data_IF_229196783035
#
_entry.id   IF_229196783035
#
_cell.length_a   1.000
_cell.length_b   1.000
_cell.length_c   1.000
_cell.angle_alpha   90.00
_cell.angle_beta   90.00
_cell.angle_gamma   90.00
#
_symmetry.space_group_name_H-M   'P 1'
#
loop_
_entity.id
_entity.type
_entity.pdbx_description
1 polymer ?
#
# COMPACT_ATOMS: atom_id res chain seq x y z
N UNK A 1 18.56 0.41 -23.64
CA UNK A 1 17.36 -0.09 -23.35
C UNK A 1 16.45 0.96 -23.32
N UNK A 2 15.03 0.90 -23.17
CA UNK A 2 14.49 2.75 -23.23
C UNK A 2 13.74 2.26 -21.92
N UNK A 3 13.78 2.86 -20.87
CA UNK A 3 13.21 3.05 -20.02
C UNK A 3 12.44 4.92 -19.76
N UNK A 4 11.27 4.43 -19.48
CA UNK A 4 10.42 5.51 -18.22
C UNK A 4 9.62 5.64 -17.55
N UNK A 5 9.92 6.40 -17.00
CA UNK A 5 9.58 6.46 -15.74
C UNK A 5 8.28 7.54 -15.62
N UNK A 6 6.83 7.34 -14.76
CA UNK A 6 6.38 8.30 -15.00
C UNK A 6 5.26 8.61 -13.42
N UNK A 7 5.59 9.64 -12.93
CA UNK A 7 4.65 9.82 -11.57
C UNK A 7 3.52 10.98 -11.86
N UNK A 8 2.46 10.06 -10.91
CA UNK A 8 0.91 10.21 -11.29
C UNK A 8 0.49 11.42 -10.50
N UNK A 9 0.68 13.23 -10.17
CA UNK A 9 0.61 13.67 -9.28
C UNK A 9 -1.02 13.96 -9.76
N UNK A 10 -1.63 14.87 -8.55
CA UNK A 10 -3.34 15.43 -8.25
C UNK A 10 -2.80 16.42 -9.82
N UNK A 11 -1.99 16.87 -10.31
CA UNK A 11 -2.86 18.53 -11.34
C UNK A 11 -1.63 17.90 -12.66
N UNK A 12 -0.59 17.27 -12.08
CA UNK A 12 0.63 17.37 -13.58
C UNK A 12 0.66 15.55 -13.54
N UNK A 13 0.76 14.81 -14.67
CA UNK A 13 1.52 13.79 -14.69
C UNK A 13 2.98 14.16 -15.49
N UNK A 14 3.96 13.54 -14.69
CA UNK A 14 5.71 14.03 -14.79
C UNK A 14 6.33 12.55 -15.41
N UNK A 15 7.01 12.43 -16.78
CA UNK A 15 7.62 11.47 -17.62
C UNK A 15 8.98 11.97 -17.52
N UNK A 16 9.72 10.94 -16.99
CA UNK A 16 11.19 10.86 -17.40
C UNK A 16 11.57 9.59 -18.34
N UNK A 17 11.87 10.13 -19.39
CA UNK A 17 12.44 8.87 -20.07
C UNK A 17 13.90 8.73 -20.66
N UNK A 18 14.65 8.10 -20.77
CA UNK A 18 16.00 7.43 -21.18
C UNK A 18 16.24 6.44 -22.29
N UNK A 19 16.81 6.61 -23.28
CA UNK A 19 17.03 5.92 -24.55
C UNK A 19 18.71 5.20 -23.87
N UNK A 20 19.56 5.60 -23.30
CA UNK A 20 20.57 4.57 -23.15
C UNK A 20 21.44 5.79 -23.09
N UNK A 21 21.24 6.70 -23.82
CA UNK A 21 22.57 7.95 -24.35
C UNK A 21 21.68 9.38 -23.48
N UNK A 22 20.13 9.77 -24.05
CA UNK A 22 19.84 10.96 -23.54
C UNK A 22 18.33 10.47 -22.70
N UNK A 23 18.88 11.61 -21.49
CA UNK A 23 17.21 11.98 -20.83
C UNK A 23 16.51 12.84 -21.42
N UNK A 24 15.73 12.78 -21.13
CA UNK A 24 13.89 13.79 -21.68
C UNK A 24 12.86 14.01 -20.69
N UNK A 25 12.75 15.00 -20.61
CA UNK A 25 11.09 14.87 -19.63
C UNK A 25 9.87 15.59 -20.99
N UNK A 26 9.17 15.03 -19.81
CA UNK A 26 7.42 15.27 -20.37
C UNK A 26 6.57 15.36 -19.01
N UNK A 27 5.56 16.59 -19.48
CA UNK A 27 3.84 16.54 -18.36
C UNK A 27 3.14 17.04 -19.49
N UNK A 28 2.11 16.09 -18.70
CA UNK A 28 0.74 16.00 -19.08
C UNK A 28 0.07 16.60 -18.12
N UNK A 29 -1.41 17.24 -17.97
CA UNK A 29 -2.18 17.51 -17.23
C UNK A 29 -2.82 16.18 -16.45
N UNK A 30 -2.73 16.00 -15.62
CA UNK A 30 -3.31 14.42 -15.18
C UNK A 30 -4.79 14.69 -15.31
N UNK A 31 -5.48 13.06 -15.40
CA UNK A 31 -6.68 12.79 -15.48
C UNK A 31 -7.11 12.02 -14.15
N UNK A 32 -7.38 12.60 -13.17
CA UNK A 32 -7.56 11.99 -11.44
C UNK A 32 -8.85 10.79 -11.51
N UNK A 33 -9.72 10.85 -12.57
CA UNK A 33 -10.54 9.62 -12.43
C UNK A 33 -10.13 8.69 -13.40
N UNK A 34 -9.07 8.75 -13.94
CA UNK A 34 -8.46 7.41 -15.19
C UNK A 34 -6.96 7.75 -15.35
N UNK A 35 -6.28 7.75 -13.96
CA UNK A 35 -5.10 8.06 -14.24
C UNK A 35 -3.71 7.90 -15.58
N UNK A 36 -5.00 6.30 -16.17
CA UNK A 36 -3.98 5.55 -17.09
C UNK A 36 -4.32 6.49 -18.66
N UNK A 37 -5.17 7.33 -18.61
CA UNK A 37 -4.84 8.12 -19.74
C UNK A 37 -4.08 9.27 -19.92
N UNK A 38 -3.95 9.79 -18.58
CA UNK A 38 -2.84 10.55 -18.86
C UNK A 38 -1.59 9.91 -19.28
N UNK A 39 -1.28 8.81 -18.64
CA UNK A 39 0.04 7.69 -19.41
C UNK A 39 -0.10 7.78 -20.48
N UNK A 40 -1.16 7.49 -21.10
CA UNK A 40 -1.29 6.87 -22.20
C UNK A 40 -0.72 8.21 -23.26
N UNK A 41 -1.23 9.59 -22.80
CA UNK A 41 -1.36 10.61 -23.80
C UNK A 41 0.38 10.88 -23.62
N UNK A 42 0.92 11.10 -22.36
CA UNK A 42 2.33 11.34 -22.74
C UNK A 42 3.38 10.26 -23.50
N UNK A 43 2.98 9.16 -23.42
CA UNK A 43 3.72 7.84 -24.65
C UNK A 43 3.32 8.02 -25.80
N UNK A 44 1.76 8.69 -26.21
CA UNK A 44 1.97 8.71 -27.76
C UNK A 44 2.68 10.17 -28.02
N UNK A 45 2.42 11.23 -27.05
CA UNK A 45 3.31 12.66 -27.06
C UNK A 45 5.18 12.47 -27.27
N UNK A 46 5.33 11.36 -26.69
CA UNK A 46 7.03 11.01 -26.44
C UNK A 46 7.33 9.93 -28.00
N UNK A 47 6.20 9.56 -28.89
CA UNK A 47 6.58 8.86 -30.10
C UNK A 47 6.79 7.18 -29.25
N UNK A 48 6.36 6.63 -28.45
CA UNK A 48 6.85 5.98 -27.51
C UNK A 48 5.78 4.47 -27.79
N UNK A 49 4.87 4.81 -28.21
CA UNK A 49 3.77 3.56 -28.95
C UNK A 49 4.52 2.98 -29.87
N UNK A 50 4.07 1.35 -29.57
CA UNK A 50 4.67 0.20 -30.27
C UNK A 50 5.73 0.37 -29.94
N UNK A 51 6.76 0.78 -29.55
CA UNK A 51 8.22 0.75 -29.09
C UNK A 51 8.83 0.52 -27.86
N UNK A 52 9.48 -0.69 -27.31
CA UNK A 52 10.04 -1.18 -26.49
C UNK A 52 10.69 -0.69 -25.35
N UNK A 53 9.97 -0.41 -24.55
CA UNK A 53 10.46 0.54 -23.09
C UNK A 53 10.53 -0.64 -22.16
N UNK A 54 10.62 -0.27 -21.10
CA UNK A 54 10.60 -0.58 -19.18
C UNK A 54 9.57 0.61 -18.77
N UNK A 55 8.08 0.12 -18.31
CA UNK A 55 7.52 1.72 -17.64
C UNK A 55 8.03 1.47 -16.05
N UNK A 56 8.70 2.76 -14.99
CA UNK A 56 8.30 2.59 -13.67
C UNK A 56 7.33 3.71 -13.29
N UNK A 57 6.80 3.00 -12.63
CA UNK A 57 5.42 3.62 -12.39
C UNK A 57 5.22 4.19 -10.60
N UNK A 58 5.56 5.54 -10.74
CA UNK A 58 4.72 5.97 -8.94
C UNK A 58 3.34 6.39 -9.16
N UNK A 59 2.96 5.99 -8.16
CA UNK A 59 1.03 6.31 -7.89
C UNK A 59 0.60 7.10 -6.74
N UNK A 60 0.22 7.89 -6.75
CA UNK A 60 -0.61 8.36 -5.59
C UNK A 60 -2.21 7.65 -5.67
N UNK A 61 -2.36 6.51 -6.41
CA UNK A 61 -4.23 6.14 -6.26
C UNK A 61 -4.13 5.23 -4.66
N UNK A 62 -3.30 4.50 -4.33
CA UNK A 62 -3.54 4.00 -2.61
C UNK A 62 -3.64 5.03 -1.82
N UNK A 63 -2.67 6.14 -2.12
CA UNK A 63 -2.33 6.68 -1.04
C UNK A 63 -4.24 7.80 -1.09
N UNK A 64 -4.34 8.41 -2.32
CA UNK A 64 -6.02 8.91 -2.51
C UNK A 64 -6.84 7.91 -1.80
N UNK A 65 -6.96 6.79 -2.31
CA UNK A 65 -7.46 5.66 -1.95
C UNK A 65 -8.10 6.07 -0.41
N UNK A 66 -6.88 5.59 0.27
CA UNK A 66 -7.17 6.02 1.95
C UNK A 66 -7.52 7.33 2.68
N UNK A 67 -6.94 8.24 1.75
CA UNK A 67 -7.27 9.82 2.24
C UNK A 67 -8.32 9.85 2.51
N UNK A 68 -9.02 9.77 1.02
CA UNK A 68 -10.63 10.15 0.51
C UNK A 68 -11.61 8.85 1.36
N UNK A 69 -10.86 8.01 1.90
CA UNK A 69 -12.07 6.97 2.49
C UNK A 69 -12.68 6.07 1.52
N UNK A 70 -11.82 5.99 0.43
CA UNK A 70 -12.34 5.26 -0.81
C UNK A 70 -12.10 3.48 -1.14
N UNK A 71 -11.85 2.79 0.33
CA UNK A 71 -12.10 1.63 0.27
C UNK A 71 -13.20 0.85 -0.14
N UNK A 72 -12.80 -0.67 -0.44
CA UNK A 72 -14.07 -1.54 -0.39
C UNK A 72 -14.80 -2.05 1.21
N UNK A 73 -15.77 -2.97 0.69
CA UNK A 73 -16.87 -3.59 2.25
C UNK A 73 -15.68 -5.13 2.09
N UNK A 74 -14.67 -4.69 3.47
CA UNK A 74 -13.70 -5.51 3.75
C UNK A 74 -14.32 -6.38 5.10
N UNK A 75 -14.01 -7.18 5.56
CA UNK A 75 -14.25 -8.11 6.39
C UNK A 75 -12.93 -8.51 7.19
N UNK A 76 -12.82 -8.12 8.02
CA UNK A 76 -11.92 -8.37 9.03
C UNK A 76 -11.71 -9.84 9.89
N UNK A 77 -10.48 -10.91 9.71
CA UNK A 77 -10.94 -12.30 10.63
C UNK A 77 -9.33 -11.98 11.32
N UNK A 78 -9.78 -12.65 12.31
CA UNK A 78 -8.80 -12.86 13.69
C UNK A 78 -9.19 -14.08 14.54
N UNK A 79 -8.44 -13.76 15.59
CA UNK A 79 -8.71 -15.33 16.76
C UNK A 79 -9.49 -14.53 17.92
N UNK A 80 -10.35 -16.01 18.11
CA UNK A 80 -11.20 -15.42 19.30
C UNK A 80 -10.71 -14.46 20.49
N UNK A 81 -11.22 -13.21 20.78
CA UNK A 81 -11.06 -12.01 21.50
C UNK A 81 -10.35 -10.87 21.12
N UNK A 82 -10.13 -11.08 19.99
CA UNK A 82 -9.59 -9.88 19.04
C UNK A 82 -10.25 -9.48 18.00
N UNK A 83 -11.28 -9.32 17.81
CA UNK A 83 -11.73 -8.91 17.07
C UNK A 83 -11.85 -7.25 17.57
N UNK A 84 -12.00 -6.88 18.41
CA UNK A 84 -11.76 -5.32 18.63
C UNK A 84 -10.09 -4.41 18.98
N UNK A 85 -9.23 -5.43 18.21
CA UNK A 85 -7.85 -5.08 18.08
C UNK A 85 -7.35 -3.66 17.39
N UNK A 86 -8.51 -3.78 16.37
CA UNK A 86 -8.14 -2.51 15.53
C UNK A 86 -8.62 -1.59 16.09
N UNK A 87 -9.92 -1.79 16.59
CA UNK A 87 -10.72 -0.44 17.25
C UNK A 87 -10.07 0.12 18.40
N UNK A 88 -9.50 -1.10 19.37
CA UNK A 88 -8.90 -0.62 20.82
C UNK A 88 -7.28 0.19 20.31
N UNK A 89 -6.39 -0.47 19.10
CA UNK A 89 -5.44 0.15 19.07
C UNK A 89 -4.17 0.09 20.28
N UNK A 90 -3.20 1.51 20.22
CA UNK A 90 -2.34 1.42 21.02
C UNK A 90 -2.55 2.46 22.35
N UNK A 91 -4.26 2.96 21.91
CA UNK A 91 -4.99 3.53 23.26
C UNK A 91 -4.22 4.92 23.89
N UNK A 92 -3.43 5.51 22.57
CA UNK A 92 -2.40 6.50 22.28
C UNK A 92 -3.33 7.66 22.32
N UNK A 93 -3.67 8.61 23.00
CA UNK A 93 -4.30 10.12 22.99
C UNK A 93 -3.82 10.85 21.97
N UNK A 94 -4.35 11.40 20.84
CA UNK A 94 -4.04 12.20 20.15
C UNK A 94 -4.23 13.79 20.64
N UNK A 95 -4.91 13.89 21.59
CA UNK A 95 -5.16 15.45 22.08
C UNK A 95 -4.63 14.83 23.89
N UNK A 96 -3.59 14.97 24.28
CA UNK A 96 -2.94 14.75 25.37
C UNK A 96 -4.07 15.47 26.49
N UNK A 97 -4.11 16.97 26.45
CA UNK A 97 -4.71 18.02 27.38
C UNK A 97 -6.24 17.91 26.58
N UNK A 98 -7.13 17.53 26.13
CA UNK A 98 -8.50 17.40 25.29
C UNK A 98 -8.99 16.23 26.95
N UNK A 99 -9.94 16.82 27.60
CA UNK A 99 -10.71 15.60 28.80
C UNK A 99 -12.10 15.26 27.86
N UNK A 100 -12.41 15.67 26.67
CA UNK A 100 -13.21 15.22 26.13
C UNK A 100 -13.06 14.79 24.39
N UNK A 101 -11.97 14.04 24.64
CA UNK A 101 -11.79 13.76 23.09
C UNK A 101 -13.08 13.03 22.81
N UNK A 102 -13.48 13.26 21.03
CA UNK A 102 -14.35 12.82 20.54
C UNK A 102 -14.04 11.56 20.26
N UNK A 103 -15.13 10.50 20.29
CA UNK A 103 -15.07 8.95 19.79
C UNK A 103 -14.61 8.81 18.19
N UNK A 104 -13.36 8.21 18.40
CA UNK A 104 -13.46 7.71 16.40
C UNK A 104 -13.98 6.71 16.06
N UNK A 105 -14.39 7.06 15.23
CA UNK A 105 -14.66 5.83 14.20
C UNK A 105 -14.05 4.48 14.13
N UNK A 106 -14.37 3.31 13.93
CA UNK A 106 -13.30 2.46 14.12
C UNK A 106 -12.97 2.01 13.25
N UNK A 107 -11.79 1.56 12.40
CA UNK A 107 -11.10 1.27 11.17
C UNK A 107 -12.07 0.52 10.46
N UNK A 108 -12.80 -0.79 11.32
CA UNK A 108 -13.62 -1.72 10.72
C UNK A 108 -14.85 -2.02 11.56
N UNK A 109 -16.12 -1.35 10.90
CA UNK A 109 -17.18 -1.83 11.53
C UNK A 109 -16.89 -3.16 12.21
N UNK A 110 -17.90 -3.03 14.06
CA UNK A 110 -18.05 -4.71 14.76
C UNK A 110 -18.71 -5.73 13.82
N UNK A 111 -19.46 -5.60 12.99
CA UNK A 111 -20.20 -6.50 12.30
C UNK A 111 -19.59 -6.99 11.05
N UNK A 112 -18.61 -6.80 10.89
CA UNK A 112 -17.26 -6.91 9.88
C UNK A 112 -16.04 -7.39 10.20
N UNK A 113 -16.00 -7.67 12.15
CA UNK A 113 -14.82 -8.10 12.77
C UNK A 113 -15.69 -9.72 12.91
N UNK A 114 -14.65 -10.49 12.27
CA UNK A 114 -15.07 -11.90 12.47
C UNK A 114 -13.74 -12.79 13.10
N UNK A 115 -14.18 -13.48 13.95
CA UNK A 115 -13.50 -14.46 15.21
C UNK A 115 -13.55 -15.41 14.69
N UNK A 116 -12.32 -16.11 14.67
CA UNK A 116 -12.42 -18.51 14.50
C UNK A 116 -11.02 -18.61 15.41
N UNK A 117 -11.20 -19.81 16.16
CA UNK A 117 -9.58 -20.49 16.10
C UNK A 117 -8.42 -20.39 15.09
N UNK A 118 -7.35 -21.53 15.08
CA UNK A 118 -6.20 -21.22 14.53
C UNK A 118 -5.16 -20.15 15.25
N UNK A 119 -5.20 -20.31 16.53
CA UNK A 119 -4.16 -19.52 17.54
C UNK A 119 -2.95 -20.38 18.01
N UNK A 120 -1.94 -20.01 17.70
CA UNK A 120 -0.30 -20.04 17.72
C UNK A 120 -0.13 -19.66 18.72
N UNK A 121 0.74 -20.37 19.62
CA UNK A 121 1.70 -19.86 20.92
C UNK A 121 3.05 -18.95 20.41
N UNK A 122 3.50 -18.37 21.14
CA UNK A 122 4.76 -17.64 20.30
C UNK A 122 5.94 -18.48 20.34
N UNK A 123 5.92 -19.85 20.86
CA UNK A 123 6.80 -20.87 20.10
C UNK A 123 6.64 -21.68 18.72
N UNK A 124 5.53 -20.87 18.53
CA UNK A 124 4.82 -22.01 16.93
C UNK A 124 4.02 -22.98 17.09
N UNK A 125 3.47 -23.17 18.73
CA UNK A 125 2.77 -24.39 19.08
C UNK A 125 1.54 -24.05 18.97
N UNK A 126 0.60 -25.29 18.68
CA UNK A 126 -0.83 -24.76 18.24
C UNK A 126 -1.65 -24.79 20.20
N UNK A 127 -2.44 -23.47 20.08
CA UNK A 127 -2.92 -23.27 21.49
C UNK A 127 -4.59 -23.49 20.89
N UNK A 128 -5.03 -23.42 19.97
CA UNK A 128 -6.23 -23.61 19.80
C UNK A 128 -6.29 -24.22 17.92
N UNK A 129 -6.90 -25.23 17.48
CA UNK A 129 -6.56 -25.80 15.98
C UNK A 129 -7.98 -24.89 15.29
N UNK A 130 -7.64 -24.93 14.17
CA UNK A 130 -8.57 -24.59 12.75
C UNK A 130 -9.53 -25.55 12.78
N UNK A 131 -10.71 -25.86 12.93
CA UNK A 131 -11.54 -26.67 12.78
C UNK A 131 -12.29 -26.71 11.25
N UNK A 132 -12.46 -27.54 10.73
CA UNK A 132 -13.58 -27.62 9.03
C UNK A 132 -15.34 -27.21 9.43
N UNK A 133 -15.45 -27.16 10.98
CA UNK A 133 -16.90 -26.43 11.26
C UNK A 133 -16.52 -24.65 11.43
N UNK A 134 -15.56 -24.05 11.85
CA UNK A 134 -14.81 -22.77 11.94
C UNK A 134 -14.92 -21.98 10.25
N UNK A 135 -14.40 -22.96 9.28
CA UNK A 135 -14.27 -22.85 8.05
C UNK A 135 -15.17 -22.54 7.38
N UNK A 136 -16.30 -23.57 7.80
CA UNK A 136 -17.57 -23.51 7.31
C UNK A 136 -18.73 -22.62 7.56
N UNK A 137 -17.82 -22.51 8.83
CA UNK A 137 -18.76 -20.96 9.58
C UNK A 137 -18.70 -19.70 8.87
N UNK A 138 -17.20 -19.47 9.15
CA UNK A 138 -16.59 -18.00 8.15
C UNK A 138 -17.43 -17.80 6.79
N UNK A 139 -17.22 -19.14 6.04
CA UNK A 139 -17.62 -19.02 4.38
C UNK A 139 -19.14 -18.26 4.54
N UNK A 140 -19.97 -19.01 5.87
CA UNK A 140 -21.16 -18.38 5.84
C UNK A 140 -21.52 -17.26 6.23
N UNK A 141 -20.86 -16.88 6.85
CA UNK A 141 -20.78 -15.33 6.95
C UNK A 141 -20.41 -14.60 6.25
N UNK A 142 -19.23 -14.60 5.34
CA UNK A 142 -19.12 -14.17 4.29
C UNK A 142 -20.07 -13.95 2.92
N UNK A 143 -20.53 -15.17 3.13
CA UNK A 143 -21.84 -14.87 1.77
C UNK A 143 -22.37 -14.48 2.31
N UNK A 144 -23.29 -13.86 4.01
CA UNK A 144 -24.35 -13.54 4.24
C UNK A 144 -23.39 -11.06 4.18
N UNK A 145 -22.44 -11.26 4.37
CA UNK A 145 -21.93 -10.23 4.54
C UNK A 145 -21.56 -9.76 3.06
N UNK A 146 -21.18 -10.42 1.57
CA UNK A 146 -21.16 -10.15 0.86
C UNK A 146 -19.70 -9.11 0.62
N UNK A 147 -18.75 -9.22 1.42
CA UNK A 147 -17.65 -8.36 1.02
C UNK A 147 -16.92 -8.50 -0.04
N UNK A 148 -16.00 -7.44 -0.41
CA UNK A 148 -15.36 -7.71 -1.92
C UNK A 148 -13.80 -8.09 -1.42
N UNK A 149 -13.52 -7.55 0.12
CA UNK A 149 -12.36 -8.06 -0.27
C UNK A 149 -12.41 -8.54 1.51
N UNK A 150 -11.14 -9.63 2.02
CA UNK A 150 -10.80 -9.88 3.15
C UNK A 150 -9.24 -10.03 4.09
N UNK A 151 -9.18 -9.21 5.03
CA UNK A 151 -8.23 -9.22 5.65
C UNK A 151 -7.91 -10.33 6.90
N UNK A 152 -6.93 -11.14 7.07
CA UNK A 152 -6.53 -12.04 7.69
C UNK A 152 -5.92 -11.81 8.81
N UNK A 153 -5.94 -11.60 10.15
CA UNK A 153 -4.82 -11.50 10.92
C UNK A 153 -5.14 -12.23 12.35
N UNK A 154 -3.82 -13.18 12.17
CA UNK A 154 -4.34 -14.50 13.32
C UNK A 154 -2.85 -13.85 14.17
N UNK A 155 -2.87 -14.15 15.07
CA UNK A 155 -1.77 -14.20 16.31
C UNK A 155 -0.75 -15.27 16.11
N UNK A 156 0.63 -14.44 16.09
CA UNK A 156 1.56 -15.50 15.71
C UNK A 156 1.88 -15.81 14.43
N UNK A 157 1.02 -15.55 13.87
CA UNK A 157 1.13 -15.70 12.01
C UNK A 157 2.16 -15.06 11.38
N UNK A 158 2.93 -14.78 11.75
CA UNK A 158 3.99 -14.22 11.67
C UNK A 158 5.65 -15.13 11.91
N UNK A 159 5.37 -15.73 12.77
CA UNK A 159 6.27 -17.64 13.14
C UNK A 159 5.69 -18.67 12.27
N UNK A 160 4.37 -18.44 11.92
CA UNK A 160 3.68 -19.86 11.06
C UNK A 160 2.57 -19.61 10.53
N UNK A 161 2.67 -19.22 9.08
CA UNK A 161 1.29 -18.86 8.48
C UNK A 161 0.27 -19.50 8.29
N UNK A 162 0.71 -21.12 8.79
CA UNK A 162 -0.52 -21.94 8.13
C UNK A 162 -2.20 -21.85 8.42
N UNK A 163 -2.62 -21.28 9.12
CA UNK A 163 -4.20 -20.78 9.67
C UNK A 163 -4.26 -20.37 9.19
N UNK A 164 -3.73 -18.65 8.38
CA UNK A 164 -3.92 -18.14 7.26
C UNK A 164 -4.09 -18.67 6.12
N UNK A 165 -3.22 -19.37 5.88
CA UNK A 165 -3.03 -19.90 4.47
C UNK A 165 -4.26 -21.25 4.49
N UNK A 166 -4.49 -21.85 5.25
CA UNK A 166 -5.69 -22.21 5.22
C UNK A 166 -7.23 -22.06 5.41
N UNK A 167 -7.04 -20.30 6.27
CA UNK A 167 -8.87 -19.57 5.79
C UNK A 167 -8.73 -19.20 4.24
N UNK A 168 -7.52 -18.53 4.00
CA UNK A 168 -7.55 -18.29 2.25
C UNK A 168 -7.70 -19.59 1.15
N UNK A 169 -7.31 -20.55 1.09
CA UNK A 169 -7.41 -21.84 0.63
C UNK A 169 -8.94 -21.78 0.63
N UNK A 170 -9.93 -21.99 1.83
CA UNK A 170 -11.18 -22.30 1.63
C UNK A 170 -12.23 -20.99 1.64
N UNK A 171 -11.69 -20.01 1.19
CA UNK A 171 -12.20 -18.97 1.12
C UNK A 171 -12.43 -18.73 -0.79
N UNK A 172 -13.66 -17.87 -1.35
CA UNK A 172 -13.44 -18.02 -2.88
C UNK A 172 -12.54 -17.11 -3.53
N UNK A 173 -12.19 -17.45 -4.27
CA UNK A 173 -11.22 -16.57 -5.39
C UNK A 173 -11.65 -15.42 -5.64
N UNK A 174 -12.77 -14.95 -5.79
CA UNK A 174 -13.18 -14.49 -6.45
C UNK A 174 -13.09 -12.85 -5.64
N UNK A 175 -12.41 -13.34 -4.36
CA UNK A 175 -12.80 -12.30 -3.05
C UNK A 175 -11.19 -11.62 -2.73
N UNK A 176 -10.62 -10.70 -2.51
CA UNK A 176 -9.54 -9.86 -2.50
C UNK A 176 -8.67 -10.29 -1.16
N UNK A 177 -7.98 -10.97 -1.20
CA UNK A 177 -7.48 -11.98 0.11
C UNK A 177 -5.77 -11.19 0.52
N UNK A 178 -5.87 -10.78 1.88
CA UNK A 178 -4.91 -10.27 2.31
C UNK A 178 -4.29 -10.80 3.99
N UNK A 179 -3.33 -11.43 3.81
CA UNK A 179 -3.19 -12.36 5.05
C UNK A 179 -1.71 -11.56 5.50
N UNK A 180 -1.77 -10.80 6.96
CA UNK A 180 -1.15 -10.47 7.88
C UNK A 180 0.60 -10.86 7.52
N UNK A 181 0.54 -12.29 7.88
CA UNK A 181 1.87 -13.16 7.36
C UNK A 181 2.69 -12.32 6.15
N UNK A 182 1.72 -12.55 5.35
CA UNK A 182 2.54 -11.91 3.82
C UNK A 182 2.65 -10.38 3.52
N UNK A 183 2.06 -9.32 4.09
CA UNK A 183 2.06 -8.15 4.19
C UNK A 183 3.17 -7.60 4.95
N UNK A 184 2.97 -7.89 6.20
CA UNK A 184 3.81 -7.46 7.54
C UNK A 184 4.13 -8.25 8.34
N UNK A 185 4.97 -9.79 7.98
CA UNK A 185 6.06 -10.61 8.75
C UNK A 185 6.56 -10.49 9.57
N UNK A 186 5.99 -9.42 10.53
CA UNK A 186 6.69 -8.68 11.92
C UNK A 186 5.51 -9.00 12.80
N UNK A 187 6.11 -8.74 14.83
CA UNK A 187 5.80 -8.50 15.82
C UNK A 187 5.25 -7.98 15.86
N UNK A 188 3.57 -7.63 16.67
CA UNK A 188 2.55 -6.45 16.49
C UNK A 188 1.93 -6.88 15.89
N UNK A 189 0.60 -7.18 16.85
CA UNK A 189 -1.05 -7.73 15.93
C UNK A 189 -1.95 -6.74 15.34
N UNK A 190 -1.63 -5.71 15.95
CA UNK A 190 -2.17 -4.35 15.69
C UNK A 190 -1.39 -3.84 14.47
N UNK A 191 -0.59 -3.57 14.34
CA UNK A 191 0.73 -3.03 13.21
C UNK A 191 0.30 -3.81 12.32
N UNK A 192 -0.07 -4.94 12.44
CA UNK A 192 -0.12 -6.30 11.53
C UNK A 192 -1.43 -6.11 10.46
N UNK A 193 -2.03 -6.34 11.59
CA UNK A 193 -3.66 -5.65 11.15
C UNK A 193 -3.86 -4.84 10.65
N UNK A 194 -3.54 -3.78 11.04
CA UNK A 194 -3.79 -2.72 10.32
C UNK A 194 -3.22 -2.36 8.91
N UNK A 195 -2.22 -2.99 8.63
CA UNK A 195 -1.53 -2.95 7.35
C UNK A 195 -2.38 -4.06 6.71
N UNK A 196 -2.47 -5.12 6.78
CA UNK A 196 -3.11 -5.92 6.37
C UNK A 196 -4.92 -5.44 6.16
N UNK A 197 -4.98 -4.99 6.59
CA UNK A 197 -6.73 -4.62 6.47
C UNK A 197 -6.60 -2.81 6.10
N UNK A 198 -5.76 -2.50 5.70
CA UNK A 198 -5.34 -1.18 4.44
C UNK A 198 -5.21 -1.66 3.02
N UNK A 199 -4.32 -2.83 3.16
CA UNK A 199 -3.94 -4.07 1.94
C UNK A 199 -5.40 -4.08 1.56
N UNK A 200 -6.46 -4.82 2.37
CA UNK A 200 -7.38 -5.74 1.37
C UNK A 200 -8.74 -4.35 1.37
N UNK A 201 -8.32 -3.29 2.26
CA UNK A 201 -9.01 -2.07 1.62
C UNK A 201 -9.30 -1.34 0.55
N UNK A 202 -8.38 -1.10 0.19
CA UNK A 202 -7.59 -0.57 -1.18
C UNK A 202 -7.14 -1.31 -2.26
N UNK A 203 -6.86 -2.70 -1.69
CA UNK A 203 -6.46 -3.69 -2.90
C UNK A 203 -7.13 -3.82 -3.65
N UNK A 204 -8.51 -3.65 -3.85
CA UNK A 204 -9.48 -4.49 -5.62
C UNK A 204 -9.46 -3.39 -6.43
N UNK A 205 -9.18 -1.59 -5.72
CA UNK A 205 -8.97 -0.49 -6.23
C UNK A 205 -7.79 -0.35 -7.21
N UNK A 206 -6.72 -0.88 -6.26
CA UNK A 206 -5.78 -0.57 -6.66
C UNK A 206 -5.26 -1.78 -7.92
N UNK A 207 -5.71 -3.21 -7.48
CA UNK A 207 -5.50 -3.76 -8.32
C UNK A 207 -6.40 -3.91 -9.91
N UNK A 208 -7.18 -2.86 -9.78
CA UNK A 208 -7.80 -3.00 -10.94
C UNK A 208 -7.50 -1.64 -11.75
N UNK A 209 -6.59 -0.55 -11.39
CA UNK A 209 -5.74 -0.13 -11.81
C UNK A 209 -4.34 -0.72 -12.20
N UNK A 210 -3.65 -0.96 -11.65
CA UNK A 210 -2.47 -1.66 -12.10
C UNK A 210 -2.74 -2.80 -13.07
N UNK A 211 -3.92 -3.15 -13.05
CA UNK A 211 -3.97 -4.53 -14.48
C UNK A 211 -4.77 -3.74 -15.92
N UNK A 212 -5.39 -2.39 -15.54
CA UNK A 212 -5.47 -1.20 -16.57
C UNK A 212 -4.42 -1.12 -17.24
N UNK A 213 -3.42 -0.49 -16.66
CA UNK A 213 -2.02 0.07 -16.66
C UNK A 213 -1.45 -0.75 -17.78
N UNK A 214 -1.45 -1.93 -17.39
CA UNK A 214 -0.55 -3.00 -17.76
C UNK A 214 -1.04 -3.65 -19.30
N UNK A 215 -2.28 -3.60 -19.28
CA UNK A 215 -3.27 -4.01 -20.22
C UNK A 215 -2.87 -3.27 -21.82
N UNK A 216 -2.81 -1.69 -21.32
CA UNK A 216 -2.94 -0.65 -22.01
C UNK A 216 -1.54 -0.21 -22.75
N UNK A 217 -0.74 -0.52 -21.75
CA UNK A 217 1.11 -0.28 -22.15
C UNK A 217 1.42 -1.30 -22.89
N UNK A 218 0.95 -2.61 -22.99
CA UNK A 218 1.75 -3.35 -23.66
C UNK A 218 2.38 -3.15 -25.18
N UNK A 219 3.34 -3.80 -25.25
CA UNK A 219 4.27 -4.60 -24.82
C UNK A 219 4.98 -4.16 -23.85
N UNK A 220 4.97 -3.45 -23.03
CA UNK A 220 5.66 -2.44 -21.69
C UNK A 220 5.89 -3.04 -20.49
N UNK A 221 6.73 -3.91 -20.23
CA UNK A 221 6.46 -4.60 -18.62
C UNK A 221 6.70 -3.16 -17.85
N UNK A 222 5.47 -3.30 -16.82
CA UNK A 222 4.92 -2.39 -15.63
C UNK A 222 6.00 -2.70 -14.54
N UNK A 223 6.97 -1.90 -14.01
CA UNK A 223 7.09 -2.06 -12.53
C UNK A 223 6.41 -1.05 -11.82
N UNK A 224 5.54 -0.87 -10.49
CA UNK A 224 5.72 -0.13 -9.72
C UNK A 224 6.51 0.42 -8.43
N UNK A 225 6.54 1.63 -8.32
CA UNK A 225 6.96 2.25 -7.25
C UNK A 225 6.83 1.99 -5.81
N UNK A 226 7.42 1.41 -4.86
CA UNK A 226 6.98 1.15 -3.64
C UNK A 226 7.12 2.50 -2.34
N UNK A 227 6.39 2.52 -1.61
CA UNK A 227 7.17 3.75 -0.36
C UNK A 227 8.09 3.18 0.47
N UNK A 228 9.09 1.89 -0.17
CA UNK A 228 10.06 1.61 0.11
C UNK A 228 11.25 2.44 -0.97
N UNK A 229 10.70 2.79 -1.63
CA UNK A 229 11.68 3.13 -3.09
C UNK A 229 12.75 2.37 -3.73
N UNK A 230 11.87 0.88 -3.16
CA UNK A 230 12.33 -0.14 -4.79
C UNK A 230 10.89 -0.38 -5.37
N UNK A 231 11.21 -0.81 -6.59
CA UNK A 231 10.07 -1.46 -7.98
C UNK A 231 9.87 -2.38 -7.94
N UNK A 232 8.66 -3.03 -7.86
CA UNK A 232 8.01 -4.22 -7.83
C UNK A 232 7.19 -4.58 -9.08
N UNK A 233 6.90 -5.55 -9.87
CA UNK A 233 6.29 -6.31 -10.91
C UNK A 233 4.94 -5.50 -11.21
N UNK A 234 3.85 -5.22 -11.74
CA UNK A 234 2.55 -4.75 -11.79
C UNK A 234 1.85 -6.07 -11.15
N UNK A 235 2.18 -7.30 -11.49
CA UNK A 235 1.28 -8.21 -10.65
C UNK A 235 1.85 -8.44 -9.37
N UNK A 236 2.39 -8.38 -9.04
CA UNK A 236 2.93 -8.32 -7.50
C UNK A 236 2.44 -7.02 -6.71
N UNK A 237 2.70 -5.54 -7.33
CA UNK A 237 2.18 -4.36 -6.82
C UNK A 237 0.32 -4.51 -7.21
N UNK A 238 -0.57 -5.61 -7.70
CA UNK A 238 -1.26 -5.85 -7.56
C UNK A 238 -2.01 -6.66 -6.03
N UNK A 239 -1.59 -7.13 -5.77
CA UNK A 239 -1.76 -7.81 -4.35
C UNK A 239 -1.04 -7.04 -2.92
N UNK A 240 0.01 -5.93 -3.07
CA UNK A 240 0.88 -5.51 -2.25
C UNK A 240 0.13 -3.79 -2.21
N UNK A 241 -0.69 -3.14 -1.94
CA UNK A 241 -1.32 -2.16 -2.12
C UNK A 241 -0.85 -1.26 -1.12
N UNK A 242 -0.44 -1.48 -0.12
CA UNK A 242 -0.23 -0.96 1.07
C UNK A 242 1.03 -0.64 0.84
N UNK A 243 2.56 -1.04 0.01
CA UNK A 243 3.24 -0.63 -0.09
C UNK A 243 3.51 0.03 -1.10
N UNK A 244 2.36 0.41 -1.66
CA UNK A 244 2.20 1.50 -3.09
C UNK A 244 2.22 2.62 -2.14
N UNK A 245 2.00 2.74 -0.70
CA UNK A 245 1.16 4.82 -0.22
C UNK A 245 2.65 4.94 0.04
N UNK A 246 2.44 6.43 -0.15
CA UNK A 246 3.45 7.68 -0.62
C UNK A 246 4.79 7.14 -1.23
N UNK A 247 3.93 6.36 -2.04
CA UNK A 247 5.53 6.01 -3.56
C UNK A 247 5.88 6.84 -4.23
N UNK A 248 4.77 8.12 -4.68
CA UNK A 248 5.20 8.84 -5.31
C UNK A 248 6.38 9.59 -4.26
N UNK A 249 6.48 10.27 -3.49
CA UNK A 249 7.68 10.86 -2.72
C UNK A 249 9.10 10.27 -2.63
N UNK A 250 8.52 8.75 -2.69
CA UNK A 250 9.93 7.87 -2.75
C UNK A 250 10.59 7.93 -4.02
N UNK A 251 9.63 8.13 -4.59
CA UNK A 251 10.70 8.13 -6.29
C UNK A 251 11.56 9.44 -6.52
N UNK A 252 10.77 10.48 -5.86
CA UNK A 252 11.65 11.62 -6.04
C UNK A 252 12.50 11.86 -4.78
N UNK A 253 12.71 10.95 -3.97
CA UNK A 253 13.91 10.85 -3.13
C UNK A 253 14.70 10.35 -3.79
N UNK A 254 14.63 9.25 -4.14
CA UNK A 254 15.43 8.23 -5.41
C UNK A 254 16.27 9.34 -6.37
N UNK A 255 15.36 10.32 -6.70
CA UNK A 255 15.79 10.85 -8.25
C UNK A 255 16.64 12.03 -7.52
N UNK A 256 16.27 13.18 -6.20
CA UNK A 256 17.46 13.76 -5.46
C UNK A 256 18.86 13.02 -5.43
N UNK A 257 18.73 12.05 -4.75
CA UNK A 257 19.90 11.00 -4.43
C UNK A 257 20.96 10.86 -5.49
N UNK A 258 19.90 9.96 -6.51
CA UNK A 258 20.74 10.15 -7.95
C UNK A 258 21.55 11.52 -8.56
N UNK A 259 20.52 12.24 -8.39
CA UNK A 259 21.60 13.76 -9.09
C UNK A 259 22.56 14.25 -8.00
N UNK A 260 22.26 13.98 -6.66
CA UNK A 260 23.18 14.51 -5.70
C UNK A 260 24.68 13.37 -5.67
N UNK A 261 24.46 12.14 -6.11
CA UNK A 261 25.85 11.13 -6.68
C UNK A 261 26.41 11.88 -7.45
N UNK A 262 25.87 12.68 -8.88
CA UNK A 262 26.47 12.97 -9.99
C UNK A 262 26.96 13.95 -9.56
N UNK A 263 26.54 14.75 -8.96
CA UNK A 263 27.20 16.23 -8.80
C UNK A 263 28.41 16.32 -7.73
N UNK A 264 28.71 15.33 -6.80
CA UNK A 264 29.42 14.99 -5.51
C UNK A 264 28.91 15.68 -4.44
N UNK A 265 27.61 15.26 -4.71
CA UNK A 265 27.21 16.00 -3.21
C UNK A 265 25.84 15.14 -2.31
N UNK A 266 26.47 13.90 -1.56
CA UNK A 266 25.56 12.85 -0.82
C UNK A 266 24.81 13.18 0.15
N UNK A 267 25.05 14.50 0.93
CA UNK A 267 24.17 14.80 2.01
C UNK A 267 23.12 15.99 1.22
N UNK A 268 21.77 16.13 0.86
CA UNK A 268 20.75 16.41 1.06
C UNK A 268 19.62 17.08 1.45
N UNK A 269 19.19 17.99 1.53
CA UNK A 269 17.77 18.46 2.07
C UNK A 269 17.01 18.54 1.27
N UNK A 270 15.80 17.60 0.78
CA UNK A 270 14.77 17.33 -0.35
C UNK A 270 13.94 18.24 0.18
N UNK A 271 12.93 19.05 -0.22
CA UNK A 271 11.61 19.91 -0.36
C UNK A 271 10.70 19.70 -1.51
N UNK A 272 9.74 18.76 -1.73
CA UNK A 272 9.20 18.88 -2.39
C UNK A 272 7.25 19.44 -1.86
N UNK A 273 7.50 20.69 -2.58
CA UNK A 273 6.05 21.73 -2.08
C UNK A 273 5.12 21.40 -3.38
N UNK A 274 4.13 20.33 -2.79
CA UNK A 274 2.81 20.38 -3.47
C UNK A 274 2.01 21.82 -3.15
N UNK A 275 0.65 21.59 -3.86
CA UNK A 275 -0.34 22.50 -3.38
C UNK A 275 -1.12 22.35 -2.09
N UNK A 276 -1.24 20.93 -1.72
CA UNK A 276 -1.82 20.62 -0.28
C UNK A 276 -1.06 20.26 0.63
N UNK A 277 0.64 19.91 0.37
CA UNK A 277 1.56 19.34 1.32
C UNK A 277 3.02 19.73 1.01
N UNK A 278 4.06 19.62 2.12
CA UNK A 278 5.03 20.06 1.52
C UNK A 278 6.07 18.64 2.19
N UNK A 279 6.77 18.03 1.31
CA UNK A 279 7.59 16.92 1.98
C UNK A 279 8.91 16.81 2.16
N UNK A 280 9.55 16.89 3.35
CA UNK A 280 10.77 16.90 3.49
C UNK A 280 11.61 16.11 4.15
N UNK A 281 12.71 15.90 3.01
CA UNK A 281 13.58 14.51 3.86
C UNK A 281 15.09 14.78 3.68
N UNK A 282 15.93 14.52 4.68
CA UNK A 282 17.48 14.19 4.65
C UNK A 282 18.02 12.78 3.98
N UNK A 283 18.92 13.40 3.25
CA UNK A 283 19.28 11.93 2.76
C UNK A 283 21.05 11.99 3.17
N UNK A 284 21.76 11.07 4.00
CA UNK A 284 23.05 11.38 4.55
C UNK A 284 23.38 10.09 3.35
N UNK A 285 23.97 10.45 2.35
CA UNK A 285 24.56 9.37 1.31
C UNK A 285 23.48 8.55 1.07
N UNK A 286 22.80 8.10 1.91
CA UNK A 286 21.74 6.67 1.37
C UNK A 286 20.29 7.13 2.06
N UNK A 287 18.90 6.80 1.00
CA UNK A 287 17.52 7.64 1.59
C UNK A 287 17.25 6.49 2.92
N UNK A 288 17.12 7.31 3.89
CA UNK A 288 16.35 6.54 5.41
C UNK A 288 15.28 6.09 5.07
N UNK A 289 15.04 4.19 5.55
CA UNK A 289 13.38 3.84 5.70
C UNK A 289 13.18 3.90 7.35
N UNK A 290 11.86 4.06 7.31
CA UNK A 290 10.98 3.69 8.54
C UNK A 290 9.75 2.99 8.67
N UNK A 291 9.55 2.20 9.49
CA UNK A 291 8.44 1.70 9.79
C UNK A 291 7.25 2.48 10.71
N UNK A 292 8.24 3.73 11.24
CA UNK A 292 6.90 4.36 11.85
C UNK A 292 5.81 5.65 11.18
N UNK A 293 4.83 5.32 9.71
CA UNK A 293 4.91 6.03 9.48
C UNK A 293 2.92 6.07 9.76
N UNK A 294 2.32 7.07 9.28
CA UNK A 294 1.23 7.19 8.90
C UNK A 294 0.51 7.83 8.19
N UNK A 295 -0.85 7.56 7.65
CA UNK A 295 -1.32 8.15 6.18
C UNK A 295 -3.00 8.10 6.96
N UNK A 296 -3.17 9.55 6.87
CA UNK A 296 -4.56 9.92 7.50
C UNK A 296 -4.64 9.53 8.88
N UNK A 297 -5.97 8.73 9.43
CA UNK A 297 -5.64 8.30 11.27
C UNK A 297 -4.70 6.87 11.25
N UNK A 298 -4.68 6.59 10.17
CA UNK A 298 -4.02 5.36 10.09
C UNK A 298 -2.67 4.95 10.47
N UNK A 299 -1.94 4.06 11.25
CA UNK A 299 -0.46 4.09 11.52
C UNK A 299 -0.03 2.97 10.56
N UNK A 300 1.07 3.03 9.97
CA UNK A 300 1.60 2.33 8.72
C UNK A 300 2.60 1.80 9.08
N UNK A 301 3.16 0.65 9.46
CA UNK A 301 4.16 -0.05 9.85
C UNK A 301 4.98 -0.69 8.45
N UNK A 302 4.56 -0.53 7.13
CA UNK A 302 5.26 -1.45 6.30
C UNK A 302 6.80 -0.34 6.04
N UNK A 303 7.91 -1.24 5.41
CA UNK A 303 8.82 -0.07 5.44
C UNK A 303 8.71 1.01 4.42
N UNK A 304 8.58 1.97 4.52
CA UNK A 304 8.66 3.25 3.74
C UNK A 304 9.99 4.52 4.14
N UNK A 305 9.97 5.65 2.92
CA UNK A 305 11.18 6.38 3.67
C UNK A 305 10.73 7.13 4.24
N UNK A 306 11.71 7.79 5.51
CA UNK A 306 11.31 8.38 5.80
C UNK A 306 11.78 10.20 5.17
N UNK A 307 10.51 10.81 5.65
CA UNK A 307 10.30 11.69 5.63
C UNK A 307 9.30 12.30 6.17
N UNK A 308 9.21 13.76 6.76
CA UNK A 308 8.05 14.41 7.69
C UNK A 308 7.28 15.38 6.57
N UNK A 309 5.99 15.18 6.18
CA UNK A 309 4.55 16.11 5.46
C UNK A 309 4.47 17.04 6.62
N UNK A 310 4.58 18.16 6.12
CA UNK A 310 3.47 19.04 6.67
C UNK A 310 2.70 19.80 5.92
N UNK A 311 1.50 20.01 6.51
CA UNK A 311 0.19 20.39 6.09
C UNK A 311 0.63 21.69 5.54
N UNK A 312 0.03 22.32 4.58
CA UNK A 312 0.00 23.26 3.59
C UNK A 312 -0.89 24.81 4.25
#
# INVERSE_FOLDING_TARGET
>A
MKLLGVDTGGTFTDFVWFDGQRLGIHKVLSTPQAPERAILQGIRELGLQGVRFYLVHGSTVATNAVLEGKGVRTVYITNYGFGDVLTIGRQARRELYNLQPQPEAPPVAAELCLETGGRLAADGSVVEPLSERELEALSARLRELAPQAVAINLLFSFIDDRFERQIERHLPDTLFISRSSDILPAQGEYERGIACWLNAWVGPRVQGYVQRLERLVQPAPVHVMQSSAFTIRADQAAKRAVNLLLSGPAGGLMGARRIGDEVGRPHLLTFDMGGTSTDVALIDGQVKLTSEGSIGPYPVAVPMVDMHTIGA
#
